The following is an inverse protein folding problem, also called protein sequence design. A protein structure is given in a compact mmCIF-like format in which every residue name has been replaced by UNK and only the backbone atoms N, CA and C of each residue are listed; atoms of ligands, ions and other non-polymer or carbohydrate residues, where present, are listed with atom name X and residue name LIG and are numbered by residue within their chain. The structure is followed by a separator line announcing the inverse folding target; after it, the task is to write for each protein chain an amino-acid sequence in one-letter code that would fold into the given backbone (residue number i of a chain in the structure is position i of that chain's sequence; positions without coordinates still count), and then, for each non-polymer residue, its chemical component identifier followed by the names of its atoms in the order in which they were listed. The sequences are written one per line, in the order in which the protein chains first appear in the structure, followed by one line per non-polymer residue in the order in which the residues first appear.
data_IF_863337394896
#
_entry.id   IF_863337394896
#
_cell.length_a   1.000
_cell.length_b   1.000
_cell.length_c   1.000
_cell.angle_alpha   90.00
_cell.angle_beta   90.00
_cell.angle_gamma   90.00
#
_symmetry.space_group_name_H-M   'P 1'
#
loop_
_entity.id
_entity.type
_entity.pdbx_description
1 polymer ?
#
# COMPACT_ATOMS: atom_id res chain seq x y z
N UNK A 1 -5.99 -22.07 5.69
CA UNK A 1 -4.33 -21.89 6.39
C UNK A 1 -3.58 -21.60 5.64
N UNK A 2 -3.31 -22.72 4.75
CA UNK A 2 -2.28 -23.20 3.28
C UNK A 2 -1.73 -21.83 3.15
N UNK A 3 -2.35 -20.69 2.54
CA UNK A 3 -2.61 -19.38 1.58
C UNK A 3 -1.87 -18.14 3.20
N UNK A 4 -2.17 -18.68 3.94
CA UNK A 4 -1.64 -17.86 5.42
C UNK A 4 0.31 -17.42 5.38
N UNK A 5 0.53 -18.43 5.20
CA UNK A 5 2.20 -19.07 5.51
C UNK A 5 3.07 -18.32 4.54
N UNK A 6 2.75 -18.16 3.10
CA UNK A 6 3.57 -17.17 2.53
C UNK A 6 3.71 -15.81 2.91
N UNK A 7 1.93 -15.13 2.83
CA UNK A 7 1.88 -13.55 3.39
C UNK A 7 2.97 -13.65 4.74
N UNK A 8 2.40 -14.58 5.30
CA UNK A 8 3.73 -14.03 7.03
C UNK A 8 4.87 -13.71 6.67
N UNK A 9 5.58 -14.89 5.98
CA UNK A 9 7.13 -14.82 5.70
C UNK A 9 7.23 -13.78 4.54
N UNK A 10 6.48 -13.32 3.85
CA UNK A 10 7.02 -12.40 2.86
C UNK A 10 6.73 -10.76 3.40
N UNK A 11 5.55 -10.88 4.53
CA UNK A 11 5.68 -9.72 5.50
C UNK A 11 7.01 -9.53 6.41
N UNK A 12 7.68 -10.49 6.76
CA UNK A 12 8.62 -10.96 7.58
C UNK A 12 10.17 -10.59 6.96
N UNK A 13 10.45 -10.85 5.85
CA UNK A 13 11.12 -10.22 4.40
C UNK A 13 11.22 -9.25 4.01
N UNK A 14 9.97 -7.90 4.24
CA UNK A 14 9.66 -6.54 3.97
C UNK A 14 11.05 -5.97 4.58
N UNK A 15 11.25 -4.52 3.56
CA UNK A 15 12.08 -3.79 4.25
C UNK A 15 11.43 -2.79 5.14
N UNK A 16 12.15 -2.09 6.24
CA UNK A 16 11.97 -2.44 7.48
C UNK A 16 10.58 -0.68 7.53
N UNK A 17 10.76 -0.08 6.21
CA UNK A 17 10.51 1.16 5.89
C UNK A 17 8.92 0.39 5.39
N UNK A 18 8.43 -0.17 4.60
CA UNK A 18 7.41 -0.74 4.45
C UNK A 18 6.82 -1.34 5.54
N UNK A 19 7.26 -2.51 5.92
CA UNK A 19 6.74 -3.11 7.36
C UNK A 19 6.18 -2.41 8.24
N UNK A 20 7.32 -0.82 8.20
CA UNK A 20 6.27 -0.10 9.40
C UNK A 20 5.39 0.70 8.98
N UNK A 21 5.08 0.88 7.50
CA UNK A 21 3.85 1.74 7.35
C UNK A 21 3.09 0.78 7.50
N UNK A 22 2.66 -0.86 7.06
CA UNK A 22 1.69 -1.75 7.60
C UNK A 22 1.46 -1.47 9.20
N UNK A 23 2.40 -1.99 9.61
CA UNK A 23 2.17 -2.01 11.56
C UNK A 23 1.14 -0.66 11.62
N UNK A 24 1.88 0.48 11.53
CA UNK A 24 1.13 1.87 11.98
C UNK A 24 0.01 1.38 11.50
N UNK A 25 -0.23 1.60 10.09
CA UNK A 25 -1.17 2.25 9.93
C UNK A 25 -2.54 0.57 9.96
N UNK A 26 -1.73 -0.21 9.59
CA UNK A 26 -2.89 -1.57 10.20
C UNK A 26 -3.16 -1.61 11.65
N UNK A 27 -2.63 -0.86 12.74
CA UNK A 27 -2.63 -0.35 13.98
C UNK A 27 -3.95 0.06 14.50
N UNK A 28 -4.44 1.26 13.33
CA UNK A 28 -4.99 2.62 13.55
C UNK A 28 -6.56 1.44 13.86
N UNK A 29 -7.18 1.36 14.65
CA UNK A 29 -8.75 1.13 14.54
C UNK A 29 -10.08 1.99 13.95
N UNK A 30 -9.54 3.22 14.27
CA UNK A 30 -10.48 4.40 13.45
C UNK A 30 -11.40 4.92 14.97
N UNK A 31 -11.24 4.52 16.26
CA UNK A 31 -11.78 4.56 17.28
C UNK A 31 -10.55 5.30 18.65
N UNK A 32 -11.42 6.42 18.63
CA UNK A 32 -10.33 7.38 19.83
C UNK A 32 -9.96 6.59 21.10
N UNK A 33 -8.69 6.82 20.94
CA UNK A 33 -8.18 6.07 22.13
C UNK A 33 -7.60 4.80 21.90
N UNK A 34 -8.37 3.50 21.02
CA UNK A 34 -8.21 2.14 20.69
C UNK A 34 -7.07 2.22 19.09
N UNK A 35 -6.24 0.77 19.65
CA UNK A 35 -5.28 0.70 18.35
C UNK A 35 -5.04 -0.92 18.76
N UNK A 36 -5.05 -1.66 17.68
CA UNK A 36 -5.29 -3.05 17.55
C UNK A 36 -3.90 -4.30 17.67
N UNK A 37 -2.80 -2.90 17.96
CA UNK A 37 -1.49 -3.61 18.85
C UNK A 37 -1.03 -1.99 19.03
N UNK A 38 -0.34 -2.31 20.55
CA UNK A 38 0.77 -1.07 20.87
C UNK A 38 2.64 -1.82 20.12
N UNK A 39 3.42 -1.10 20.32
CA UNK A 39 3.34 0.55 20.64
C UNK A 39 2.74 1.36 19.01
N UNK A 40 1.64 2.13 18.68
CA UNK A 40 1.31 2.69 17.64
C UNK A 40 2.16 4.16 18.00
N UNK A 41 3.26 4.25 17.09
CA UNK A 41 3.82 5.47 17.05
C UNK A 41 3.16 6.93 17.02
N UNK A 42 1.88 6.47 16.07
CA UNK A 42 1.27 7.24 15.62
C UNK A 42 -0.09 7.47 16.54
N UNK A 43 -0.69 8.62 16.88
CA UNK A 43 -1.66 9.36 17.23
C UNK A 43 -2.54 9.93 16.08
N UNK A 44 -3.92 9.92 16.02
CA UNK A 44 -4.74 10.97 15.52
C UNK A 44 -5.37 9.60 14.49
N UNK A 45 -6.38 10.59 13.63
CA UNK A 45 -6.35 9.91 12.30
C UNK A 45 -6.89 10.64 11.52
N UNK A 46 -7.79 10.34 10.33
CA UNK A 46 -8.32 9.06 9.67
C UNK A 46 -7.78 7.60 9.95
N UNK A 47 -8.16 6.43 10.30
CA UNK A 47 -7.90 5.24 10.05
C UNK A 47 -8.44 5.03 8.69
N UNK A 48 -7.77 3.86 7.71
CA UNK A 48 -7.87 3.63 6.39
C UNK A 48 -8.73 2.03 6.67
N UNK A 49 -9.75 2.10 6.02
CA UNK A 49 -10.31 0.67 5.15
C UNK A 49 -9.99 0.66 3.54
N UNK A 50 -9.02 -0.22 3.27
CA UNK A 50 -8.78 -0.58 1.93
C UNK A 50 -9.48 -2.12 1.99
N UNK A 51 -10.81 -1.21 0.94
CA UNK A 51 -11.61 -2.26 0.23
C UNK A 51 -11.61 -2.99 -0.69
N UNK A 52 -11.40 -4.54 -0.75
CA UNK A 52 -10.69 -5.24 -1.36
C UNK A 52 -9.34 -5.82 -1.17
N UNK A 53 -8.75 -5.06 -0.41
CA UNK A 53 -7.88 -5.65 0.24
C UNK A 53 -6.98 -7.55 0.38
N UNK A 54 -8.46 -7.76 0.90
CA UNK A 54 -7.91 -9.34 0.97
C UNK A 54 -8.35 -10.17 -0.35
N UNK A 55 -9.17 -9.90 -1.25
CA UNK A 55 -8.93 -10.07 -2.53
C UNK A 55 -7.67 -9.88 -3.24
N UNK A 56 -7.55 -8.88 -3.62
CA UNK A 56 -6.02 -8.22 -3.71
C UNK A 56 -4.72 -9.01 -3.56
N UNK A 57 -4.61 -9.17 -2.11
CA UNK A 57 -3.23 -9.91 -1.47
C UNK A 57 -4.12 -11.27 -1.96
N UNK A 58 -5.00 -11.87 -2.26
CA UNK A 58 -5.24 -13.40 -2.52
C UNK A 58 -4.52 -14.06 -3.57
N UNK A 59 -4.48 -12.83 -4.30
CA UNK A 59 -4.53 -12.80 -6.32
C UNK A 59 -2.64 -12.30 -6.15
N UNK A 60 -2.53 -11.57 -5.88
CA UNK A 60 -1.23 -11.36 -5.78
C UNK A 60 0.03 -11.86 -5.22
N UNK A 61 -0.55 -12.70 -4.11
CA UNK A 61 0.55 -13.02 -3.22
C UNK A 61 0.52 -14.52 -4.07
N UNK A 62 -0.25 -15.13 -4.95
CA UNK A 62 -0.05 -16.39 -5.49
C UNK A 62 1.10 -16.15 -6.24
N UNK A 63 1.60 -15.37 -6.97
CA UNK A 63 3.04 -15.09 -7.70
C UNK A 63 4.32 -14.41 -6.65
N UNK A 64 3.86 -13.22 -6.48
CA UNK A 64 4.69 -12.72 -5.19
C UNK A 64 4.04 -11.57 -4.34
N UNK A 65 3.88 -12.61 -3.05
CA UNK A 65 3.85 -11.92 -1.78
C UNK A 65 4.09 -11.16 -1.60
N UNK A 66 5.52 -10.54 -1.55
CA UNK A 66 6.41 -9.28 -0.82
C UNK A 66 5.90 -8.05 -1.69
N UNK A 67 6.05 -8.59 -3.30
CA UNK A 67 5.37 -7.17 -4.22
C UNK A 67 3.58 -6.73 -3.72
N UNK A 68 3.06 -7.88 -3.29
CA UNK A 68 1.61 -7.45 -2.88
C UNK A 68 1.35 -6.54 -1.81
N UNK A 69 2.47 -6.99 -0.99
CA UNK A 69 2.31 -6.48 0.65
C UNK A 69 3.03 -4.75 0.02
N UNK A 70 4.02 -4.67 -0.45
CA UNK A 70 4.82 -3.51 -0.66
C UNK A 70 3.69 -2.15 -1.66
N UNK A 71 2.93 -2.86 -2.81
CA UNK A 71 1.88 -2.22 -2.99
C UNK A 71 1.22 -1.32 -2.18
N UNK A 72 0.41 -2.77 -1.50
CA UNK A 72 -0.52 -2.13 0.19
C UNK A 72 0.10 -0.84 0.79
N UNK A 73 1.69 -1.22 1.10
CA UNK A 73 2.30 -0.20 1.90
C UNK A 73 2.58 1.69 1.35
N UNK A 74 2.31 1.13 0.17
CA UNK A 74 2.55 2.17 -1.04
C UNK A 74 1.32 3.22 -0.83
N UNK A 75 0.18 2.44 -1.36
CA UNK A 75 -1.47 2.61 -0.77
C UNK A 75 -1.24 3.62 0.12
N UNK A 76 -0.75 3.01 1.32
CA UNK A 76 -1.52 3.49 2.79
C UNK A 76 -0.73 4.59 2.64
N UNK A 77 1.13 4.77 2.25
CA UNK A 77 1.61 6.18 2.34
C UNK A 77 0.96 7.18 1.61
N UNK A 78 0.40 6.74 0.32
CA UNK A 78 -0.06 7.95 -0.59
C UNK A 78 -1.43 8.57 -0.30
N UNK A 79 -2.74 7.48 0.67
CA UNK A 79 -3.52 7.98 1.42
C UNK A 79 -3.11 8.52 2.51
N UNK A 80 -2.02 8.41 3.10
CA UNK A 80 -1.73 9.22 4.84
C UNK A 80 -1.45 10.97 4.18
N UNK A 81 -0.58 10.91 2.81
CA UNK A 81 -0.58 12.36 2.03
C UNK A 81 -1.49 12.72 1.74
N UNK A 82 -2.84 12.36 1.52
CA UNK A 82 -4.14 12.74 1.45
C UNK A 82 -4.40 13.57 2.35
N UNK A 83 -4.61 12.38 3.58
CA UNK A 83 -5.32 12.84 4.91
C UNK A 83 -4.11 12.61 5.74
N UNK A 84 -3.28 13.54 5.91
CA UNK A 84 -2.28 13.65 7.21
C UNK A 84 -3.41 13.34 8.47
N UNK A 85 -2.00 12.84 9.40
CA UNK A 85 -2.85 12.48 10.83
C UNK A 85 -3.18 13.59 11.31
N UNK A 86 -4.44 13.69 12.14
CA UNK A 86 -5.02 15.00 12.74
C UNK A 86 -5.56 14.22 14.04
N UNK A 87 -6.01 14.83 15.06
CA UNK A 87 -6.39 14.40 16.39
C UNK A 87 -7.69 14.53 16.12
N UNK A 88 -8.05 15.80 15.74
CA UNK A 88 -9.40 16.00 15.11
C UNK A 88 -10.01 15.11 14.15
N UNK A 89 -9.28 14.51 13.33
CA UNK A 89 -9.72 12.90 12.64
C UNK A 89 -9.75 11.74 13.45
N UNK A 90 -9.57 11.59 14.69
CA UNK A 90 -10.01 10.64 15.22
C UNK A 90 -11.42 10.00 15.21
N UNK A 91 -11.87 9.16 15.55
CA UNK A 91 -13.34 8.62 14.80
C UNK A 91 -13.71 8.48 13.71
N UNK A 92 -12.78 9.25 12.61
CA UNK A 92 -12.86 9.45 11.40
C UNK A 92 -11.92 8.42 10.58
N UNK A 93 -12.90 7.38 9.50
CA UNK A 93 -12.41 6.26 8.78
C UNK A 93 -12.94 6.71 7.14
N UNK A 94 -11.40 6.80 6.22
CA UNK A 94 -11.65 6.36 5.26
C UNK A 94 -11.54 5.23 4.16
N UNK A 95 -12.33 5.35 3.20
CA UNK A 95 -12.30 3.63 2.92
C UNK A 95 -11.47 4.38 1.05
N UNK A 96 -10.53 3.11 1.21
CA UNK A 96 -9.68 2.91 -0.34
C UNK A 96 -10.27 1.89 -1.11
N UNK A 97 -10.89 2.56 -2.22
CA UNK A 97 -11.26 0.68 -2.88
C UNK A 97 -10.35 0.46 -3.66
N UNK A 98 -9.86 -0.72 -3.72
CA UNK A 98 -8.92 -1.50 -4.40
C UNK A 98 -9.77 -2.40 -5.95
N UNK A 99 -10.74 -1.36 -6.12
CA UNK A 99 -11.56 -2.30 -7.07
C UNK A 99 -11.33 -2.47 -8.08
N UNK A 100 -10.19 -1.48 -8.70
CA UNK A 100 -9.27 -1.92 -10.19
C UNK A 100 -8.46 -2.47 -10.16
N UNK A 101 -7.29 -3.08 -8.67
CA UNK A 101 -6.34 -3.85 -9.01
C UNK A 101 -6.64 -5.15 -8.61
N UNK A 102 -7.84 -5.60 -7.53
CA UNK A 102 -8.17 -6.87 -7.30
C UNK A 102 -7.87 -7.74 -7.95
N UNK A 103 -8.23 -7.74 -9.33
CA UNK A 103 -8.02 -8.80 -10.09
C UNK A 103 -6.68 -8.83 -10.63
N UNK A 104 -5.74 -8.03 -10.54
CA UNK A 104 -4.39 -8.35 -11.77
C UNK A 104 -3.99 -9.12 -11.06
N UNK A 105 -2.78 -9.29 -11.98
CA UNK A 105 -1.12 -9.73 -11.55
C UNK A 105 -0.52 -8.76 -11.39
N UNK A 106 0.70 -9.06 -10.54
CA UNK A 106 1.43 -8.17 -9.76
C UNK A 106 2.41 -8.02 -11.18
N UNK A 107 2.81 -8.42 -12.32
CA UNK A 107 3.20 -8.38 -13.28
C UNK A 107 2.55 -7.03 -13.89
N UNK A 108 1.17 -7.26 -14.32
CA UNK A 108 0.38 -6.55 -14.66
C UNK A 108 0.36 -5.14 -14.26
N UNK A 109 0.39 -4.88 -12.98
CA UNK A 109 0.65 -3.58 -12.06
C UNK A 109 1.39 -2.95 -12.18
N UNK A 110 2.42 -3.29 -12.58
CA UNK A 110 3.79 -2.96 -12.11
C UNK A 110 4.55 -2.85 -13.53
N UNK A 111 4.03 -3.59 -14.82
CA UNK A 111 4.51 -3.30 -16.11
C UNK A 111 3.51 -2.01 -16.66
N UNK A 112 2.70 -1.40 -15.72
CA UNK A 112 1.66 -0.16 -16.47
C UNK A 112 2.22 0.90 -17.27
N UNK A 113 3.09 1.40 -16.29
CA UNK A 113 4.00 2.34 -16.78
C UNK A 113 4.88 2.14 -18.12
N UNK A 114 5.08 0.97 -18.36
CA UNK A 114 5.79 0.95 -19.86
C UNK A 114 4.46 0.63 -20.95
N UNK A 115 3.36 0.90 -20.70
CA UNK A 115 2.12 1.16 -21.92
C UNK A 115 1.91 2.94 -22.03
N UNK A 116 2.97 3.53 -21.27
CA UNK A 116 2.63 5.12 -20.80
C UNK A 116 1.57 5.42 -20.13
N UNK A 117 0.55 4.71 -18.75
CA UNK A 117 -0.39 4.51 -18.29
C UNK A 117 0.59 4.57 -16.62
N UNK A 118 -0.09 5.01 -15.73
CA UNK A 118 0.36 5.37 -14.44
C UNK A 118 -1.37 4.88 -13.65
N UNK A 119 -0.83 4.42 -12.46
CA UNK A 119 -1.66 4.35 -11.40
C UNK A 119 -1.85 5.54 -10.09
N UNK A 120 -2.85 5.93 -10.14
CA UNK A 120 -3.45 7.19 -9.32
C UNK A 120 -4.13 6.89 -8.09
N UNK A 121 -4.05 7.16 -6.48
CA UNK A 121 -5.00 7.21 -5.63
C UNK A 121 -5.47 8.51 -5.71
N UNK A 122 -7.21 8.58 -5.76
CA UNK A 122 -8.20 10.03 -6.06
C UNK A 122 -9.08 9.54 -4.92
N UNK A 123 -8.57 10.62 -4.36
CA UNK A 123 -9.81 10.99 -3.54
C UNK A 123 -11.23 11.65 -4.41
N UNK A 124 -12.65 10.44 -4.21
CA UNK A 124 -13.33 10.71 -4.93
C UNK A 124 -14.25 11.50 -3.91
N UNK A 125 -14.46 11.39 -2.38
CA UNK A 125 -15.14 12.06 -1.29
C UNK A 125 -14.04 12.62 -0.26
N UNK A 126 -14.66 12.91 0.65
CA UNK A 126 -14.01 13.16 2.01
C UNK A 126 -13.46 11.77 2.73
N UNK A 127 -14.53 11.03 2.55
CA UNK A 127 -14.40 9.48 3.61
C UNK A 127 -14.34 8.47 2.36
N UNK A 128 -13.87 8.63 1.33
CA UNK A 128 -13.79 7.72 -0.16
C UNK A 128 -12.62 7.81 -0.68
N UNK A 129 -11.52 7.11 -1.35
CA UNK A 129 -10.54 6.96 -2.27
C UNK A 129 -10.94 6.13 -3.41
N UNK A 130 -10.25 6.10 -4.35
CA UNK A 130 -10.27 4.96 -5.50
C UNK A 130 -8.63 5.03 -5.59
N UNK A 131 -8.41 4.03 -6.20
CA UNK A 131 -7.47 3.44 -7.38
C UNK A 131 -7.63 3.49 -8.56
N UNK A 132 -7.00 4.03 -9.45
CA UNK A 132 -7.50 4.50 -10.62
C UNK A 132 -6.18 4.60 -11.67
N UNK A 133 -6.47 4.52 -12.88
CA UNK A 133 -5.74 4.23 -14.15
C UNK A 133 -5.40 5.57 -14.71
N UNK A 134 -4.78 5.78 -15.34
CA UNK A 134 -4.49 7.14 -15.87
C UNK A 134 -3.41 7.04 -17.05
N UNK A 135 -4.28 7.34 -18.46
CA UNK A 135 -2.75 8.18 -19.66
C UNK A 135 -1.85 8.92 -18.49
N UNK A 136 -0.20 8.56 -18.39
CA UNK A 136 0.99 9.73 -18.02
C UNK A 136 0.79 10.88 -18.63
N UNK A 137 0.17 11.09 -19.72
CA UNK A 137 0.40 12.54 -20.58
C UNK A 137 -0.68 13.44 -19.88
N UNK A 138 -1.93 13.12 -19.26
CA UNK A 138 -3.22 13.40 -18.67
C UNK A 138 -2.86 13.85 -17.08
N UNK A 139 -1.66 12.82 -16.65
CA UNK A 139 -1.18 12.99 -15.08
C UNK A 139 -1.14 14.66 -14.64
N UNK A 140 -0.73 15.64 -14.81
CA UNK A 140 -0.35 16.66 -14.61
C UNK A 140 -1.93 17.28 -14.31
N UNK A 141 -2.55 17.17 -15.43
CA UNK A 141 -3.92 18.02 -15.34
C UNK A 141 -4.85 17.40 -14.01
N UNK A 142 -4.38 15.99 -14.21
CA UNK A 142 -5.54 15.32 -13.19
C UNK A 142 -4.79 15.35 -11.03
N UNK A 143 -3.81 16.20 -11.21
CA UNK A 143 -3.40 15.66 -10.08
C UNK A 143 -3.09 17.42 -9.78
N UNK A 144 -3.49 18.18 -10.90
CA UNK A 144 -4.11 20.01 -10.17
C UNK A 144 -5.83 19.70 -10.15
N UNK A 145 -6.50 19.10 -10.94
CA UNK A 145 -8.04 18.75 -11.00
C UNK A 145 -8.77 18.14 -10.11
N UNK A 146 -7.79 17.08 -9.68
CA UNK A 146 -8.11 15.84 -8.58
C UNK A 146 -7.47 15.76 -7.47
N UNK A 147 -7.97 16.05 -6.12
CA UNK A 147 -6.76 15.82 -4.90
C UNK A 147 -6.56 14.22 -5.14
N UNK A 148 -5.15 14.25 -5.82
CA UNK A 148 -4.75 12.62 -6.43
C UNK A 148 -3.32 12.55 -6.02
N UNK A 149 -2.95 11.46 -5.86
CA UNK A 149 -1.36 10.83 -5.35
C UNK A 149 -1.22 10.04 -6.32
N UNK A 150 -0.07 9.86 -7.17
CA UNK A 150 0.97 8.94 -8.01
C UNK A 150 1.25 7.50 -6.91
N UNK A 151 0.76 6.63 -7.59
CA UNK A 151 1.39 5.09 -6.28
C UNK A 151 2.27 5.09 -7.35
N UNK A 152 3.60 4.88 -6.62
CA UNK A 152 5.07 4.70 -7.00
C UNK A 152 5.26 3.63 -7.27
N UNK A 153 4.66 2.29 -7.75
CA UNK A 153 4.51 1.17 -7.93
C UNK A 153 5.73 1.07 -9.27
N UNK A 154 7.47 1.22 -8.76
CA UNK A 154 8.56 1.06 -9.54
C UNK A 154 9.48 -0.48 -9.09
N UNK A 155 9.71 -1.22 -9.66
CA UNK A 155 10.58 -2.32 -9.34
C UNK A 155 11.49 -1.99 -8.78
N UNK A 156 12.32 -0.94 -9.37
CA UNK A 156 13.64 -0.73 -9.06
C UNK A 156 13.96 -0.05 -7.46
N UNK A 157 13.05 0.18 -6.56
CA UNK A 157 12.97 0.70 -5.73
C UNK A 157 13.18 -0.88 -4.95
N UNK A 158 12.44 -1.87 -5.04
CA UNK A 158 12.08 -2.66 -3.73
C UNK A 158 13.16 -4.05 -4.31
N UNK A 159 13.65 -4.14 -5.54
CA UNK A 159 14.56 -5.08 -5.41
C UNK A 159 16.31 -5.04 -5.34
N UNK A 160 16.35 -3.72 -5.35
CA UNK A 160 17.82 -3.27 -4.97
C UNK A 160 18.36 -3.53 -3.57
N UNK A 161 17.45 -3.91 -2.10
CA UNK A 161 17.42 -4.25 -1.19
C UNK A 161 17.58 -5.06 -0.68
N UNK A 162 16.68 -6.53 -1.16
CA UNK A 162 16.84 -7.68 -1.04
C UNK A 162 18.12 -8.24 -1.78
N UNK A 163 19.09 -8.33 -2.03
CA UNK A 163 20.40 -9.12 -2.29
C UNK A 163 21.41 -8.94 -1.46
N UNK A 164 21.34 -7.82 -0.57
CA UNK A 164 22.09 -8.16 0.92
C UNK A 164 22.34 -9.03 2.22
N UNK A 165 21.72 -10.26 1.99
CA UNK A 165 21.68 -11.81 2.66
C UNK A 165 22.64 -12.68 1.72
N UNK A 166 23.41 -12.34 1.20
CA UNK A 166 24.67 -13.20 0.74
C UNK A 166 25.12 -13.93 2.05
N UNK A 167 25.14 -15.46 2.38
CA UNK A 167 25.26 -16.17 3.21
C UNK A 167 26.70 -15.69 3.33
N UNK A 168 27.58 -15.82 4.36
CA UNK A 168 28.94 -16.36 4.45
C UNK A 168 29.49 -17.77 4.05
N UNK A 169 29.87 -17.63 3.15
CA UNK A 169 30.21 -19.48 2.86
C UNK A 169 31.56 -19.57 4.20
N UNK A 170 30.86 -20.42 4.61
CA UNK A 170 31.89 -20.67 5.46
C UNK A 170 33.08 -21.36 4.32
N UNK A 171 34.49 -21.27 4.81
CA UNK A 171 35.41 -22.09 4.35
C UNK A 171 35.69 -23.29 5.25
N UNK A 172 35.49 -23.95 4.77
CA UNK A 172 36.09 -25.27 5.05
C UNK A 172 37.62 -26.08 3.85
#
# INVERSE_FOLDING_TARGET
IEYQKPVVAAFESLLEAERQTLIDEMSLSGVEGEFYAPPCSHRGGPAFLLYYSPAFVRNCAREDAVMALCILAEIYRQARELWPLKSEQENFVVTVHLGTIKGMSTKDIMDLHERGEVWLLVQASQKECVVERSELVAMPSLLEKKRARVLRLWPSKWRRETKTHETPRSLE
#
